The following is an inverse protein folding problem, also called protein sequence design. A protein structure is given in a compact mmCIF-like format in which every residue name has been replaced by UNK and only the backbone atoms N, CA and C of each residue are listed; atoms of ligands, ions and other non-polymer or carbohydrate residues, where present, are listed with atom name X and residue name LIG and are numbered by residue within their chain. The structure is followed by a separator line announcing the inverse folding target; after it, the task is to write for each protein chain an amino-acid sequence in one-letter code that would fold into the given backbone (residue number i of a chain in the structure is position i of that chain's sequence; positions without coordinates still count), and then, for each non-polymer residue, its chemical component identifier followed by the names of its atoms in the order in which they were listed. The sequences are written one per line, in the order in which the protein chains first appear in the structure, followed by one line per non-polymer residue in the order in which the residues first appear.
data_IF_256496802442
#
_entry.id   IF_256496802442
#
_cell.length_a   1.000
_cell.length_b   1.000
_cell.length_c   1.000
_cell.angle_alpha   90.00
_cell.angle_beta   90.00
_cell.angle_gamma   90.00
#
_symmetry.space_group_name_H-M   'P 1'
#
loop_
_entity.id
_entity.type
_entity.pdbx_description
1 polymer ?
#
# COMPACT_ATOMS: atom_id res chain seq x y z
N UNK A 1 17.18 12.45 -9.11
CA UNK A 1 16.47 13.90 -9.04
C UNK A 1 16.11 14.02 -9.78
N UNK A 2 15.24 14.86 -9.21
CA UNK A 2 13.90 15.36 -10.63
C UNK A 2 14.18 16.41 -10.83
N UNK A 3 14.24 16.58 -12.42
CA UNK A 3 15.30 17.80 -13.02
C UNK A 3 14.35 19.08 -13.17
N UNK A 4 12.56 18.95 -12.86
CA UNK A 4 11.94 20.11 -13.17
C UNK A 4 11.57 20.88 -11.93
N UNK A 5 12.63 20.26 -10.76
CA UNK A 5 13.29 20.95 -9.69
C UNK A 5 13.77 22.06 -9.82
N UNK A 6 14.94 22.00 -10.72
CA UNK A 6 15.88 23.23 -11.25
C UNK A 6 15.30 23.95 -11.40
N UNK A 7 14.33 24.28 -12.29
CA UNK A 7 13.45 25.30 -12.86
C UNK A 7 12.58 25.60 -12.56
N UNK A 8 12.15 25.23 -11.68
CA UNK A 8 10.76 25.26 -10.69
C UNK A 8 10.55 26.80 -9.98
N UNK A 9 9.48 27.78 -9.96
CA UNK A 9 9.69 29.03 -9.37
C UNK A 9 9.08 28.43 -8.04
N UNK A 10 9.98 29.56 -7.02
CA UNK A 10 10.35 28.96 -5.71
C UNK A 10 8.83 29.90 -4.99
N UNK A 11 8.12 30.84 -5.69
CA UNK A 11 7.06 31.87 -4.87
C UNK A 11 5.52 30.67 -5.60
N UNK A 12 5.73 30.85 -6.51
CA UNK A 12 4.43 30.14 -7.15
C UNK A 12 4.41 28.42 -7.56
N UNK A 13 5.31 28.03 -7.19
CA UNK A 13 5.13 26.02 -7.13
C UNK A 13 5.65 25.59 -5.89
N UNK A 14 7.20 26.10 -4.97
CA UNK A 14 7.87 25.08 -4.40
C UNK A 14 7.05 25.54 -2.79
N UNK A 15 6.75 26.97 -2.78
CA UNK A 15 6.31 27.80 -1.53
C UNK A 15 4.82 27.08 -1.02
N UNK A 16 4.09 27.01 -2.09
CA UNK A 16 3.01 26.29 -1.94
C UNK A 16 3.19 25.13 -1.31
N UNK A 17 3.87 24.21 -1.75
CA UNK A 17 4.06 22.77 -1.28
C UNK A 17 4.44 22.81 0.53
N UNK A 18 5.26 23.54 -0.04
CA UNK A 18 5.99 23.89 2.40
C UNK A 18 4.32 24.25 2.57
N UNK A 19 3.79 24.99 2.33
CA UNK A 19 2.38 25.47 2.64
C UNK A 19 1.50 24.84 3.01
N UNK A 20 1.31 23.67 2.02
CA UNK A 20 0.78 22.37 2.47
C UNK A 20 0.99 21.29 3.33
N UNK A 21 2.49 21.50 3.46
CA UNK A 21 2.67 20.20 4.69
C UNK A 21 2.51 20.94 5.75
N UNK A 22 2.22 22.33 6.32
CA UNK A 22 2.27 22.64 7.64
C UNK A 22 1.18 22.82 7.59
N UNK A 23 0.07 23.33 6.72
CA UNK A 23 -0.98 23.88 7.38
C UNK A 23 -2.04 22.58 6.75
N UNK A 24 -2.18 21.65 6.12
CA UNK A 24 -3.03 20.64 5.96
C UNK A 24 -2.44 19.56 6.33
N UNK A 25 -0.93 19.09 6.91
CA UNK A 25 -0.52 17.94 7.32
C UNK A 25 0.17 17.83 8.69
N UNK A 26 0.46 19.50 9.22
CA UNK A 26 0.60 19.72 10.40
C UNK A 26 2.30 19.14 10.42
N UNK A 27 2.88 19.41 9.28
CA UNK A 27 4.53 18.95 9.67
C UNK A 27 4.96 20.38 10.16
N UNK A 28 5.76 20.32 10.88
CA UNK A 28 6.84 21.14 11.75
C UNK A 28 7.52 21.47 10.57
N UNK A 29 8.26 22.72 10.16
CA UNK A 29 9.12 23.30 9.28
C UNK A 29 10.45 22.39 9.32
N UNK A 30 11.16 22.10 11.04
CA UNK A 30 12.41 21.57 10.93
C UNK A 30 12.34 20.00 10.57
N UNK A 31 10.87 19.32 10.13
CA UNK A 31 10.74 17.82 9.54
C UNK A 31 10.49 18.14 7.73
N UNK A 32 10.89 19.17 7.26
CA UNK A 32 9.86 19.11 5.71
C UNK A 32 11.03 18.39 5.40
N UNK A 33 12.05 18.82 5.25
CA UNK A 33 13.81 17.67 4.94
C UNK A 33 13.39 16.25 4.99
N UNK A 34 12.60 15.94 5.93
CA UNK A 34 12.23 14.21 6.39
C UNK A 34 11.34 14.02 5.07
N UNK A 35 10.26 14.83 4.97
CA UNK A 35 8.95 14.26 4.44
C UNK A 35 9.58 14.47 3.03
N UNK A 36 10.24 15.42 2.44
CA UNK A 36 10.81 15.58 0.89
C UNK A 36 11.47 14.75 0.51
N UNK A 37 12.43 13.80 1.60
CA UNK A 37 13.51 13.07 1.04
C UNK A 37 12.56 12.12 1.15
N UNK A 38 11.72 11.48 1.74
CA UNK A 38 10.38 10.19 1.62
C UNK A 38 10.05 10.61 0.48
N UNK A 39 9.31 11.52 -0.28
CA UNK A 39 8.83 11.88 -1.29
C UNK A 39 9.07 12.79 -2.20
N UNK A 40 9.92 13.16 -2.92
CA UNK A 40 10.60 13.95 -3.55
C UNK A 40 9.57 14.70 -4.61
N UNK A 41 8.46 14.03 -5.30
CA UNK A 41 7.34 13.94 -6.22
C UNK A 41 6.67 15.70 -5.31
N UNK A 42 6.76 15.10 -4.06
CA UNK A 42 5.95 16.69 -3.80
C UNK A 42 6.35 17.58 -4.53
N UNK A 43 7.46 18.18 -4.02
CA UNK A 43 7.81 19.14 -4.50
C UNK A 43 7.84 19.71 -6.73
N UNK A 44 7.32 18.87 -6.41
CA UNK A 44 6.79 18.78 -8.33
C UNK A 44 5.46 18.62 -8.56
N UNK A 45 4.36 18.40 -7.61
CA UNK A 45 3.09 18.28 -7.74
C UNK A 45 2.39 19.49 -7.77
N UNK A 46 1.04 19.49 -8.04
CA UNK A 46 0.49 20.74 -7.89
C UNK A 46 -0.45 20.96 -6.58
N UNK A 47 -0.14 21.91 -5.79
CA UNK A 47 -1.19 21.78 -4.64
C UNK A 47 -2.57 21.61 -5.10
N UNK A 48 -2.85 22.30 -5.53
CA UNK A 48 -4.63 22.58 -5.91
C UNK A 48 -4.84 21.33 -6.56
N UNK A 49 -4.15 20.78 -7.75
CA UNK A 49 -4.78 19.74 -8.59
C UNK A 49 -4.38 18.51 -7.94
N UNK A 50 -3.42 18.43 -7.20
CA UNK A 50 -2.77 16.83 -6.71
C UNK A 50 -2.99 17.27 -5.70
N UNK A 51 -2.08 17.45 -4.58
CA UNK A 51 -1.81 17.06 -3.79
C UNK A 51 -3.48 17.33 -2.63
N UNK A 52 -4.01 18.53 -2.38
CA UNK A 52 -5.33 19.09 -2.13
C UNK A 52 -6.40 17.54 -2.10
N UNK A 53 -6.64 17.07 -3.70
CA UNK A 53 -7.93 16.60 -3.89
C UNK A 53 -7.56 15.26 -3.50
N UNK A 54 -6.13 14.62 -3.60
CA UNK A 54 -5.69 13.43 -3.24
C UNK A 54 -5.76 13.46 -1.58
N UNK A 55 -5.40 14.36 -0.58
CA UNK A 55 -5.31 14.56 1.00
C UNK A 55 -7.35 14.36 0.57
N UNK A 56 -7.70 15.55 0.70
CA UNK A 56 -9.50 15.76 0.80
C UNK A 56 -10.17 13.77 0.38
N UNK A 57 -9.77 13.43 -0.50
CA UNK A 57 -10.11 11.94 -0.82
C UNK A 57 -10.16 10.93 0.12
N UNK A 58 -8.38 11.01 0.59
CA UNK A 58 -7.98 10.16 1.55
C UNK A 58 -8.66 10.30 3.00
N UNK A 59 -9.04 11.44 3.20
CA UNK A 59 -9.52 11.98 4.49
C UNK A 59 -11.28 11.41 4.32
N UNK A 60 -12.09 11.19 3.56
CA UNK A 60 -13.15 10.70 2.68
C UNK A 60 -13.55 8.70 2.81
N UNK A 61 -12.29 8.76 2.82
CA UNK A 61 -11.93 7.52 2.77
C UNK A 61 -11.71 6.94 3.93
N UNK A 62 -11.65 7.83 4.92
CA UNK A 62 -11.14 7.45 6.64
C UNK A 62 -9.76 7.53 7.11
N UNK A 63 -8.84 7.94 6.07
CA UNK A 63 -7.62 8.25 6.86
C UNK A 63 -7.87 9.57 7.49
N UNK A 64 -7.32 9.61 9.01
CA UNK A 64 -7.31 10.32 9.92
C UNK A 64 -6.01 10.76 10.16
N UNK A 65 -5.08 9.94 9.97
CA UNK A 65 -3.36 10.02 10.79
C UNK A 65 -2.93 10.79 9.62
N UNK A 66 -3.12 12.16 9.57
CA UNK A 66 -2.13 13.00 8.98
C UNK A 66 -0.77 12.65 9.10
N UNK A 67 -0.14 12.68 9.92
CA UNK A 67 1.48 12.26 10.54
C UNK A 67 1.55 11.20 9.61
N UNK A 68 0.89 10.21 9.76
CA UNK A 68 0.91 8.70 8.63
C UNK A 68 1.19 9.00 7.12
N UNK A 69 -0.11 9.76 6.73
CA UNK A 69 0.49 10.23 5.36
C UNK A 69 1.38 11.18 5.32
N UNK A 70 2.14 12.19 5.85
CA UNK A 70 3.65 12.48 5.48
C UNK A 70 4.11 12.01 5.32
N UNK A 71 4.44 11.16 6.73
CA UNK A 71 6.18 10.68 6.85
C UNK A 71 5.45 9.06 6.28
N UNK A 72 4.78 8.54 6.61
CA UNK A 72 5.14 6.92 6.22
C UNK A 72 4.60 6.76 4.61
N UNK A 73 3.35 7.25 4.07
CA UNK A 73 2.20 7.05 3.22
C UNK A 73 2.75 8.36 2.10
N UNK A 74 3.21 9.47 1.99
CA UNK A 74 3.31 10.32 1.09
C UNK A 74 2.78 10.26 -0.17
N UNK A 75 3.59 9.03 -0.57
CA UNK A 75 3.40 8.59 -2.22
C UNK A 75 1.66 9.03 -2.56
N UNK A 76 0.52 8.50 -1.42
CA UNK A 76 -0.76 8.59 -1.51
C UNK A 76 -1.39 10.26 -2.04
N UNK A 77 -0.59 11.03 -1.70
CA UNK A 77 -0.76 12.30 -1.42
C UNK A 77 0.02 13.15 -3.08
N UNK A 78 0.51 12.35 -3.39
CA UNK A 78 0.81 12.43 -5.34
C UNK A 78 0.21 11.79 -6.22
N UNK A 79 -0.72 10.77 -5.55
CA UNK A 79 -1.24 10.12 -6.63
C UNK A 79 -2.77 10.54 -7.05
N UNK A 80 -2.66 10.21 -8.50
CA UNK A 80 -4.18 10.81 -8.85
C UNK A 80 -5.26 9.98 -8.44
N UNK A 81 -6.39 11.03 -8.14
CA UNK A 81 -7.50 10.01 -7.79
C UNK A 81 -8.23 9.19 -8.18
N UNK A 82 -8.39 10.06 -9.85
CA UNK A 82 -9.37 9.23 -10.95
C UNK A 82 -8.93 8.06 -11.39
N UNK A 83 -7.74 8.25 -11.59
CA UNK A 83 -6.77 7.59 -12.18
C UNK A 83 -5.62 6.52 -11.73
N UNK A 84 -5.60 6.56 -10.30
CA UNK A 84 -4.71 5.37 -9.32
C UNK A 84 -5.58 5.50 -8.62
N UNK A 85 -6.22 5.90 -7.18
CA UNK A 85 -6.59 5.83 -6.14
C UNK A 85 -8.09 5.16 -6.09
N UNK A 86 -9.03 5.91 -6.62
CA UNK A 86 -10.41 5.03 -7.48
C UNK A 86 -10.34 3.59 -8.24
N UNK A 87 -9.37 3.51 -9.18
CA UNK A 87 -9.54 2.20 -10.09
C UNK A 87 -8.31 1.07 -9.40
N UNK A 88 -7.65 1.20 -8.04
CA UNK A 88 -7.26 0.12 -7.40
C UNK A 88 -8.48 0.17 -6.19
N UNK A 89 -9.06 0.83 -5.58
CA UNK A 89 -10.92 0.53 -4.99
C UNK A 89 -11.62 -0.47 -5.56
N UNK A 90 -11.86 -0.06 -6.78
CA UNK A 90 -12.67 -0.67 -7.84
C UNK A 90 -12.58 -2.37 -8.06
N UNK A 91 -11.04 -2.09 -8.26
CA UNK A 91 -10.15 -3.54 -8.64
C UNK A 91 -10.53 -4.51 -7.68
N UNK A 92 -10.31 -4.02 -6.46
CA UNK A 92 -10.53 -4.50 -5.02
C UNK A 92 -12.24 -5.27 -5.04
N UNK A 93 -12.87 -4.46 -5.15
CA UNK A 93 -14.13 -4.75 -5.32
C UNK A 93 -14.39 -5.98 -6.28
N UNK A 94 -13.95 -5.95 -7.85
CA UNK A 94 -14.13 -6.84 -8.89
C UNK A 94 -13.88 -8.00 -8.61
N UNK A 95 -12.54 -8.23 -7.44
CA UNK A 95 -12.34 -9.37 -7.10
C UNK A 95 -13.02 -10.13 -5.72
N UNK A 96 -14.17 -9.67 -5.73
CA UNK A 96 -15.64 -10.12 -4.95
C UNK A 96 -15.53 -9.42 -3.17
N UNK A 97 -14.43 -8.25 -3.03
CA UNK A 97 -14.94 -7.69 -1.64
C UNK A 97 -16.11 -6.47 -1.89
N UNK A 98 -16.61 -6.09 -1.14
CA UNK A 98 -17.57 -5.10 -0.79
C UNK A 98 -17.06 -3.77 -0.41
N UNK A 99 -17.40 -2.80 -1.23
CA UNK A 99 -17.04 -1.53 -0.56
C UNK A 99 -16.35 -1.09 0.83
N UNK A 100 -16.78 -1.68 1.71
CA UNK A 100 -16.89 -1.22 2.89
C UNK A 100 -15.11 -2.10 3.48
N UNK A 101 -14.94 -3.50 2.52
CA UNK A 101 -13.92 -4.23 3.28
C UNK A 101 -12.95 -3.34 2.41
N UNK A 102 -12.92 -3.25 0.81
CA UNK A 102 -11.80 -2.72 0.61
C UNK A 102 -11.66 -1.22 0.78
N UNK A 103 -12.43 -0.40 1.62
CA UNK A 103 -11.66 0.47 2.33
C UNK A 103 -11.07 0.15 3.21
N UNK A 104 -11.52 -0.94 4.31
CA UNK A 104 -11.16 -1.27 5.55
C UNK A 104 -9.77 -1.80 5.60
N UNK A 105 -9.68 -2.39 3.63
CA UNK A 105 -8.15 -3.10 3.54
C UNK A 105 -7.40 -2.15 3.61
N UNK A 106 -7.75 -1.10 2.64
CA UNK A 106 -6.48 -0.13 2.07
C UNK A 106 -6.30 1.29 3.59
N UNK A 107 -7.08 1.28 4.00
CA UNK A 107 -6.94 1.86 5.69
C UNK A 107 -6.35 1.19 6.53
N UNK A 108 -5.93 -0.43 6.98
CA UNK A 108 -5.05 -1.30 7.28
C UNK A 108 -3.57 -1.80 6.80
N UNK A 109 -3.55 -1.18 5.22
CA UNK A 109 -2.70 -1.47 4.55
C UNK A 109 -2.48 0.11 3.48
N UNK A 110 -2.28 0.86 3.46
CA UNK A 110 -2.47 1.77 2.14
C UNK A 110 -1.04 1.85 1.06
N UNK A 111 -0.54 0.75 1.52
CA UNK A 111 0.71 0.20 0.33
C UNK A 111 -0.27 -0.41 -0.84
N UNK A 112 -1.60 -1.22 -0.43
CA UNK A 112 -2.27 -1.42 -1.59
C UNK A 112 -2.59 -0.36 -2.84
N UNK A 113 -2.35 0.61 -2.63
CA UNK A 113 -2.44 1.88 -3.71
C UNK A 113 -1.47 1.95 -4.50
N UNK A 114 -0.44 1.44 -3.90
CA UNK A 114 0.89 1.38 -4.94
C UNK A 114 1.55 -0.06 -5.70
N UNK A 115 0.44 -0.89 -5.70
CA UNK A 115 1.01 -1.84 -6.24
C UNK A 115 0.19 -1.75 -7.36
N UNK A 116 0.93 -2.42 -8.51
CA UNK A 116 0.18 -2.68 -10.13
C UNK A 116 -0.97 -3.58 -10.09
N UNK A 117 -1.69 -3.15 -10.82
CA UNK A 117 -3.21 -4.13 -11.06
C UNK A 117 -2.77 -5.53 -12.05
N UNK A 118 -2.19 -4.63 -12.98
CA UNK A 118 -1.62 -6.11 -13.86
C UNK A 118 -0.65 -6.90 -13.64
N UNK A 119 0.38 -6.18 -13.24
CA UNK A 119 1.81 -6.74 -12.57
C UNK A 119 1.93 -7.13 -11.39
N UNK A 120 0.74 -6.88 -10.57
CA UNK A 120 1.20 -7.35 -9.01
C UNK A 120 -0.22 -8.13 -8.41
N UNK A 121 -1.66 -7.13 -9.14
CA UNK A 121 -3.30 -8.03 -8.17
C UNK A 121 -2.82 -8.86 -9.31
N UNK A 122 -3.31 -8.73 -10.41
CA UNK A 122 -3.87 -9.94 -10.66
C UNK A 122 -3.00 -11.28 -10.65
N UNK A 123 -1.87 -11.45 -11.51
CA UNK A 123 -1.09 -12.60 -10.89
C UNK A 123 -0.98 -13.19 -9.75
N UNK A 124 -1.45 -12.42 -8.13
CA UNK A 124 -1.18 -12.91 -7.05
C UNK A 124 -2.46 -13.48 -6.56
N UNK A 125 -3.68 -12.98 -7.43
CA UNK A 125 -4.81 -12.79 -7.01
C UNK A 125 -5.59 -14.60 -7.93
N UNK A 126 -5.09 -14.72 -8.55
CA UNK A 126 -4.96 -15.54 -9.80
C UNK A 126 -4.20 -17.14 -9.21
N UNK A 127 -3.04 -17.08 -8.92
CA UNK A 127 -2.47 -17.98 -7.81
C UNK A 127 -3.43 -18.47 -6.72
N UNK A 128 -4.02 -17.13 -5.80
CA UNK A 128 -4.34 -17.41 -4.73
C UNK A 128 -5.73 -18.00 -5.16
N UNK A 129 -6.53 -17.59 -6.18
CA UNK A 129 -7.88 -18.39 -5.79
C UNK A 129 -7.52 -19.65 -6.57
N UNK A 130 -7.06 -19.86 -7.83
CA UNK A 130 -6.92 -20.53 -8.76
C UNK A 130 -6.05 -21.88 -8.36
N UNK A 131 -4.84 -21.56 -7.53
CA UNK A 131 -3.85 -22.99 -7.30
C UNK A 131 -4.05 -23.16 -5.52
N UNK A 132 -4.10 -21.96 -4.77
CA UNK A 132 -4.14 -21.99 -3.38
C UNK A 132 -5.87 -22.35 -3.05
N UNK A 133 -6.35 -22.16 -3.38
CA UNK A 133 -8.07 -22.63 -3.68
C UNK A 133 -8.31 -21.77 -2.29
N UNK A 134 -7.91 -20.20 -2.04
CA UNK A 134 -7.61 -19.47 -0.86
C UNK A 134 -9.17 -18.98 -0.68
N UNK A 135 -9.68 -18.63 0.50
CA UNK A 135 -11.09 -17.80 1.00
C UNK A 135 -10.42 -16.56 0.78
N UNK A 136 -11.49 -15.17 0.49
CA UNK A 136 -11.36 -14.24 0.39
C UNK A 136 -11.44 -13.48 1.71
N UNK A 137 -11.74 -14.06 2.49
CA UNK A 137 -11.37 -13.77 4.62
C UNK A 137 -10.28 -13.55 4.15
N UNK A 138 -9.20 -14.50 4.02
CA UNK A 138 -8.00 -14.82 4.31
C UNK A 138 -6.82 -13.57 3.82
N UNK A 139 -7.66 -12.71 2.48
CA UNK A 139 -6.66 -11.89 1.73
C UNK A 139 -7.35 -10.86 2.69
N UNK A 140 -8.71 -10.76 2.82
CA UNK A 140 -9.45 -9.20 4.03
C UNK A 140 -8.74 -9.43 4.96
N UNK A 141 -8.21 -10.47 5.98
CA UNK A 141 -7.21 -10.56 7.24
C UNK A 141 -6.03 -9.96 6.89
N UNK A 142 -5.55 -10.72 5.80
CA UNK A 142 -4.09 -10.41 5.27
C UNK A 142 -3.89 -9.66 4.30
N UNK A 143 -3.99 -8.30 3.87
CA UNK A 143 -4.20 -7.95 2.65
C UNK A 143 -2.04 -7.56 2.35
N UNK A 144 -1.88 -7.38 3.42
CA UNK A 144 -0.15 -7.52 2.57
C UNK A 144 0.33 -8.60 1.87
N UNK A 145 -0.33 -9.76 1.94
CA UNK A 145 -0.28 -10.40 1.23
C UNK A 145 0.79 -10.33 -1.00
N UNK A 146 -0.17 -8.65 -1.22
CA UNK A 146 -0.06 -8.37 -2.60
C UNK A 146 1.37 -7.43 -2.28
N UNK A 147 1.93 -8.07 -0.96
CA UNK A 147 3.19 -7.44 -0.87
C UNK A 147 4.35 -8.05 -1.10
N UNK A 148 4.43 -9.57 -0.44
CA UNK A 148 5.24 -10.63 -0.82
C UNK A 148 5.00 -10.66 -2.51
N UNK A 149 6.51 -11.38 -2.90
CA UNK A 149 6.82 -12.07 -4.02
C UNK A 149 5.78 -12.70 -4.06
N UNK A 150 5.36 -13.28 -5.60
CA UNK A 150 4.62 -14.43 -6.12
C UNK A 150 6.25 -15.31 -6.33
N UNK A 151 6.63 -15.32 -7.29
CA UNK A 151 7.89 -16.44 -7.24
C UNK A 151 8.80 -16.48 -5.97
N UNK A 152 9.08 -15.78 -5.30
CA UNK A 152 10.39 -15.81 -4.30
C UNK A 152 10.10 -15.90 -2.76
N UNK A 153 8.78 -15.88 -2.72
CA UNK A 153 8.14 -16.07 -1.30
C UNK A 153 6.45 -16.91 -1.31
N UNK A 154 5.86 -16.58 -2.20
CA UNK A 154 4.16 -16.67 -1.77
C UNK A 154 4.19 -18.18 -2.44
N UNK A 155 4.95 -19.13 -3.60
CA UNK A 155 4.71 -20.01 -4.66
C UNK A 155 5.28 -21.15 -3.77
N UNK A 156 6.79 -20.64 -3.36
CA UNK A 156 7.95 -21.73 -2.49
C UNK A 156 6.97 -21.98 -1.68
N UNK A 157 6.66 -21.17 -0.39
CA UNK A 157 6.16 -21.69 1.21
C UNK A 157 4.66 -22.14 1.03
N UNK A 158 4.07 -21.90 -0.29
CA UNK A 158 2.89 -22.33 -0.32
C UNK A 158 2.67 -23.97 -0.87
N UNK A 159 3.63 -24.21 -1.84
CA UNK A 159 4.40 -25.84 -1.94
C UNK A 159 4.69 -26.14 -0.92
N UNK A 160 5.65 -25.78 -0.10
CA UNK A 160 6.14 -26.62 1.63
C UNK A 160 5.10 -26.93 2.12
N UNK A 161 4.10 -25.93 2.51
CA UNK A 161 2.81 -26.09 3.34
C UNK A 161 2.28 -27.30 2.50
N UNK A 162 1.96 -27.11 1.25
CA UNK A 162 1.30 -28.33 0.92
C UNK A 162 1.90 -29.65 1.07
N UNK A 163 2.98 -29.67 0.98
CA UNK A 163 3.89 -31.30 1.00
C UNK A 163 3.99 -31.70 2.43
N UNK A 164 3.66 -30.54 3.47
CA UNK A 164 3.99 -31.11 4.68
C UNK A 164 2.93 -31.25 5.51
N UNK A 165 1.78 -30.99 4.26
CA UNK A 165 0.14 -31.37 5.20
C UNK A 165 -0.29 -30.17 6.22
N UNK A 166 0.79 -29.25 6.51
CA UNK A 166 0.16 -28.83 7.37
C UNK A 166 -0.60 -27.98 7.09
N UNK A 167 -1.46 -26.98 7.78
CA UNK A 167 -2.14 -25.68 7.66
C UNK A 167 -1.98 -24.31 7.89
N UNK A 168 -1.59 -23.62 7.71
CA UNK A 168 -1.10 -21.99 8.07
C UNK A 168 -2.06 -20.97 7.36
N UNK A 169 -2.24 -20.24 8.69
CA UNK A 169 -2.56 -18.81 8.01
C UNK A 169 -1.49 -18.22 7.29
N UNK A 170 -2.39 -17.07 6.43
CA UNK A 170 -1.18 -16.64 5.28
C UNK A 170 0.01 -15.94 6.20
N UNK A 171 -0.44 -15.23 7.31
CA UNK A 171 0.18 -14.11 7.63
C UNK A 171 1.36 -14.80 8.19
N UNK A 172 1.32 -16.30 9.02
CA UNK A 172 2.41 -17.10 9.28
C UNK A 172 2.99 -17.51 8.41
N UNK A 173 2.63 -17.99 7.23
CA UNK A 173 3.14 -18.70 6.52
C UNK A 173 3.96 -17.63 5.72
N UNK A 174 3.45 -16.06 5.42
CA UNK A 174 4.37 -15.01 4.26
C UNK A 174 5.45 -14.26 5.57
N UNK A 175 4.89 -14.12 6.52
CA UNK A 175 5.64 -12.87 7.62
C UNK A 175 6.60 -13.32 8.31
N UNK A 176 6.52 -14.73 8.83
CA UNK A 176 7.51 -15.47 9.86
C UNK A 176 9.20 -14.88 8.65
N UNK A 177 10.09 -15.16 9.44
CA UNK A 177 11.83 -15.63 8.75
C UNK A 177 11.84 -17.09 8.22
N UNK A 178 12.55 -17.50 7.72
CA UNK A 178 12.70 -18.73 6.96
C UNK A 178 12.82 -20.02 7.87
N UNK A 179 13.99 -19.39 9.63
CA UNK A 179 13.96 -20.20 10.61
C UNK A 179 12.39 -20.70 11.15
N UNK A 180 11.67 -19.49 11.50
CA UNK A 180 10.31 -20.05 12.28
C UNK A 180 9.76 -20.32 11.15
N UNK A 181 9.56 -20.30 10.21
CA UNK A 181 8.73 -20.74 9.08
C UNK A 181 9.03 -22.41 8.94
N UNK A 182 10.35 -23.06 8.90
CA UNK A 182 10.62 -24.36 9.08
C UNK A 182 9.78 -24.76 10.65
N UNK A 183 10.58 -23.78 11.37
CA UNK A 183 9.98 -24.34 12.72
C UNK A 183 8.29 -24.71 12.84
N UNK A 184 7.56 -23.74 12.09
CA UNK A 184 5.88 -23.76 11.60
C UNK A 184 5.53 -25.17 11.42
N UNK A 185 6.11 -25.57 9.99
CA UNK A 185 5.99 -26.69 9.51
C UNK A 185 6.38 -27.78 10.72
N UNK A 186 7.25 -28.25 11.21
CA UNK A 186 7.95 -29.22 11.97
C UNK A 186 6.63 -29.10 13.34
N UNK A 187 6.57 -28.42 13.68
CA UNK A 187 5.51 -28.21 14.63
C UNK A 187 3.70 -28.28 14.65
N UNK A 188 3.74 -28.69 13.34
CA UNK A 188 2.44 -29.18 12.95
C UNK A 188 1.54 -28.14 12.82
N UNK A 189 1.97 -26.83 13.22
CA UNK A 189 0.61 -26.03 12.61
C UNK A 189 -0.33 -25.75 13.60
N UNK A 190 -0.45 -25.42 15.19
CA UNK A 190 -1.08 -24.89 15.58
C UNK A 190 -0.31 -23.47 16.45
N UNK A 191 -1.21 -22.63 16.49
CA UNK A 191 -1.62 -20.94 16.75
C UNK A 191 -2.36 -20.63 16.05
#
# INVERSE_FOLDING_TARGET
MCPKILTSNIKTELIPVFNFLSQYLNVPENNYRRVINKCPRLLTSSVRDQLKPALFYLQRLGFKDLEALAYQDPVLLVSNVEHTLIPKLKFLETLGFSSHEAKSMVLRCPGLFTFSIENNYKPKFEYFNEVMKGKLEELKAFPQFFAFSLEKRIKPRHIEVMQSGVKLPLANMLKSTDEEFKELLRKGGNS
#
